data_IF_728479138239
#
_entry.id   IF_728479138239
#
_cell.length_a   1.000
_cell.length_b   1.000
_cell.length_c   1.000
_cell.angle_alpha   90.00
_cell.angle_beta   90.00
_cell.angle_gamma   90.00
#
_symmetry.space_group_name_H-M   'P 1'
#
loop_
_entity.id
_entity.type
_entity.pdbx_description
1 polymer ?
#
# COMPACT_ATOMS: atom_id res chain seq x y z
N UNK A 1 19.12 -2.98 12.70
CA UNK A 1 18.15 -2.61 13.10
C UNK A 1 18.31 -1.73 14.47
N UNK A 2 19.59 -2.51 15.19
CA UNK A 2 19.95 -2.45 16.19
C UNK A 2 20.54 -0.37 16.63
N UNK A 3 21.24 -0.42 15.61
CA UNK A 3 21.49 1.18 15.41
C UNK A 3 20.88 2.26 15.22
N UNK A 4 19.53 1.56 15.33
CA UNK A 4 18.04 2.83 14.80
C UNK A 4 18.22 3.40 16.98
N UNK A 5 17.70 4.63 16.65
CA UNK A 5 17.08 5.20 17.69
C UNK A 5 15.83 4.61 18.30
N UNK A 6 15.23 4.73 19.37
CA UNK A 6 14.34 4.14 19.55
C UNK A 6 12.74 4.61 19.15
N UNK A 7 12.62 6.03 19.21
CA UNK A 7 11.56 6.55 18.06
C UNK A 7 11.86 6.15 17.12
N UNK A 8 12.66 6.05 16.24
CA UNK A 8 13.41 5.28 15.25
C UNK A 8 12.66 3.78 15.15
N UNK A 9 12.69 2.90 15.95
CA UNK A 9 12.24 1.54 16.01
C UNK A 9 11.13 1.43 15.90
N UNK A 10 10.79 2.02 16.89
CA UNK A 10 8.68 2.28 16.92
C UNK A 10 8.52 2.80 15.83
N UNK A 11 8.68 3.42 15.10
CA UNK A 11 8.13 4.29 13.73
C UNK A 11 8.44 3.64 13.17
N UNK A 12 9.39 2.65 12.93
CA UNK A 12 9.40 1.54 11.76
C UNK A 12 8.55 0.70 12.24
N UNK A 13 8.58 -0.28 13.61
CA UNK A 13 7.39 -1.20 13.51
C UNK A 13 5.89 -0.83 13.47
N UNK A 14 5.41 0.25 13.31
CA UNK A 14 4.44 0.89 13.66
C UNK A 14 3.93 1.23 12.04
N UNK A 15 4.91 1.41 10.72
CA UNK A 15 5.07 1.11 9.53
C UNK A 15 4.96 -0.17 9.23
N UNK A 16 5.74 -1.43 9.69
CA UNK A 16 5.32 -2.52 9.32
C UNK A 16 3.96 -3.14 9.41
N UNK A 17 3.13 -2.92 10.90
CA UNK A 17 2.08 -3.38 11.57
C UNK A 17 1.13 -2.37 10.68
N UNK A 18 1.05 -0.92 9.62
CA UNK A 18 -0.10 -0.51 9.33
C UNK A 18 0.51 -1.18 7.65
N UNK A 19 1.27 -1.05 7.01
CA UNK A 19 1.99 -2.16 6.07
C UNK A 19 1.10 -3.40 5.59
N UNK A 20 1.30 -4.19 6.75
CA UNK A 20 0.86 -5.41 6.83
C UNK A 20 -0.65 -5.96 7.15
N UNK A 21 -1.28 -4.67 7.81
CA UNK A 21 -2.69 -4.94 7.95
C UNK A 21 -3.51 -4.02 6.55
N UNK A 22 -2.85 -2.99 6.46
CA UNK A 22 -3.39 -2.48 4.79
C UNK A 22 -3.36 -3.09 3.38
N UNK A 23 -2.02 -4.44 3.50
CA UNK A 23 -1.80 -5.34 2.57
C UNK A 23 -2.97 -6.35 2.69
N UNK A 24 -3.35 -6.78 3.69
CA UNK A 24 -4.45 -7.66 3.67
C UNK A 24 -5.41 -7.20 3.81
N UNK A 25 -5.72 -6.12 4.18
CA UNK A 25 -7.10 -5.49 3.69
C UNK A 25 -7.09 -5.37 2.02
N UNK A 26 -6.67 -4.70 1.21
CA UNK A 26 -6.45 -4.49 0.13
C UNK A 26 -6.76 -5.87 -0.62
N UNK A 27 -5.62 -6.68 -0.36
CA UNK A 27 -6.10 -8.49 -0.80
C UNK A 27 -6.97 -9.07 -0.61
N UNK A 28 -8.01 -8.63 0.70
CA UNK A 28 -9.75 -9.71 0.50
C UNK A 28 -10.17 -8.80 -0.60
N UNK A 29 -9.93 -6.73 -0.48
CA UNK A 29 -10.98 -6.30 -1.37
C UNK A 29 -10.85 -6.24 -3.10
N UNK A 30 -9.18 -6.36 -3.46
CA UNK A 30 -9.07 -6.29 -4.90
C UNK A 30 -9.28 -8.02 -5.08
N UNK A 31 -9.30 -9.04 -4.55
CA UNK A 31 -9.57 -10.48 -4.54
C UNK A 31 -10.97 -10.87 -4.81
N UNK A 32 -11.71 -9.78 -4.15
CA UNK A 32 -13.02 -9.90 -4.32
C UNK A 32 -13.95 -8.91 -6.35
N UNK A 33 -12.80 -8.15 -5.98
CA UNK A 33 -12.96 -7.35 -7.61
C UNK A 33 -12.53 -8.06 -8.56
N UNK A 34 -11.42 -8.68 -8.44
CA UNK A 34 -11.57 -9.77 -9.91
C UNK A 34 -12.29 -10.76 -10.02
N UNK A 35 -12.89 -10.78 -8.81
CA UNK A 35 -14.48 -12.35 -8.76
C UNK A 35 -15.37 -11.78 -9.51
N UNK A 36 -15.46 -10.10 -10.00
CA UNK A 36 -16.45 -9.29 -10.29
C UNK A 36 -17.30 -8.77 -9.22
N UNK A 37 -16.85 -8.94 -8.13
CA UNK A 37 -18.08 -8.26 -7.15
C UNK A 37 -17.19 -6.79 -7.66
N UNK A 38 -18.76 -5.82 -7.40
CA UNK A 38 -18.59 -4.23 -7.55
C UNK A 38 -18.19 -3.88 -6.11
N UNK A 39 -17.61 -2.40 -6.29
CA UNK A 39 -16.95 -1.59 -4.74
C UNK A 39 -17.70 -0.49 -4.80
N UNK A 40 -18.20 -0.21 -4.28
CA UNK A 40 -19.17 1.44 -4.37
C UNK A 40 -18.24 1.90 -3.35
N UNK A 41 -17.23 2.97 -3.99
CA UNK A 41 -16.35 4.35 -3.56
C UNK A 41 -17.21 4.89 -2.77
N UNK A 42 -16.35 5.90 -2.03
CA UNK A 42 -16.60 6.74 -0.92
C UNK A 42 -17.02 7.83 -2.00
N UNK A 43 -16.34 8.07 -2.98
CA UNK A 43 -16.67 9.24 -4.34
C UNK A 43 -18.10 8.62 -5.06
N UNK A 44 -18.87 7.76 -4.72
CA UNK A 44 -19.37 7.65 -5.62
C UNK A 44 -19.23 6.45 -6.72
N UNK A 45 -18.09 6.77 -7.20
CA UNK A 45 -17.46 5.24 -8.27
C UNK A 45 -18.04 4.26 -8.05
N UNK A 46 -18.14 3.47 -9.08
CA UNK A 46 -17.44 1.65 -8.83
C UNK A 46 -16.49 1.55 -9.58
N UNK A 47 -16.01 0.61 -8.45
CA UNK A 47 -14.60 -0.24 -8.95
C UNK A 47 -15.44 -1.73 -9.47
N UNK A 48 -15.67 -1.74 -10.97
CA UNK A 48 -16.37 -2.45 -11.48
C UNK A 48 -15.21 -2.89 -12.91
N UNK A 49 -14.47 -4.69 -13.08
CA UNK A 49 -13.51 -4.41 -13.94
C UNK A 49 -14.34 -4.74 -14.82
N UNK A 50 -15.84 -5.22 -14.75
CA UNK A 50 -16.78 -5.47 -16.43
C UNK A 50 -16.79 -4.24 -16.97
N UNK A 51 -16.88 -3.04 -16.48
CA UNK A 51 -16.93 -1.44 -16.88
C UNK A 51 -15.28 -1.03 -16.94
N UNK A 52 -14.60 -0.77 -16.26
CA UNK A 52 -13.60 -0.53 -16.27
C UNK A 52 -11.80 -1.62 -15.77
N UNK A 53 -12.06 -1.92 -17.59
CA UNK A 53 -10.72 -2.76 -17.68
C UNK A 53 -9.29 -2.76 -16.76
N UNK A 54 -8.86 -1.50 -16.81
CA UNK A 54 -8.09 -1.04 -15.90
C UNK A 54 -8.34 -1.36 -14.43
N UNK A 55 -8.99 -1.44 -13.62
CA UNK A 55 -9.24 -2.26 -12.35
C UNK A 55 -9.37 -3.46 -12.45
N UNK A 56 -9.44 -4.15 -13.11
CA UNK A 56 -9.19 -5.68 -13.13
C UNK A 56 -7.29 -5.84 -13.17
N UNK A 57 -6.73 -4.88 -14.01
CA UNK A 57 -5.08 -4.73 -13.73
C UNK A 57 -4.58 -4.73 -12.26
N UNK A 58 -4.78 -3.35 -12.18
CA UNK A 58 -4.59 -3.09 -10.62
C UNK A 58 -5.10 -4.13 -9.57
N UNK A 59 -6.07 -4.45 -9.54
CA UNK A 59 -6.59 -5.97 -9.04
C UNK A 59 -5.95 -6.99 -9.16
N UNK A 60 -5.33 -7.22 -9.78
CA UNK A 60 -4.35 -8.33 -10.34
C UNK A 60 -2.80 -8.79 -9.81
N UNK A 61 -2.39 -7.11 -10.12
CA UNK A 61 -1.37 -6.83 -9.53
C UNK A 61 -1.39 -6.68 -8.03
N UNK A 62 -2.44 -6.57 -7.92
CA UNK A 62 -2.54 -6.38 -5.86
C UNK A 62 -2.75 -7.79 -5.32
N UNK A 63 -3.22 -8.55 -6.06
CA UNK A 63 -3.71 -9.89 -5.56
C UNK A 63 -2.61 -10.63 -5.84
N UNK A 64 -1.77 -10.67 -6.69
CA UNK A 64 -0.57 -11.39 -6.74
C UNK A 64 0.85 -11.37 -6.79
N UNK A 65 1.16 -9.66 -6.93
CA UNK A 65 2.08 -9.15 -6.68
C UNK A 65 1.97 -8.39 -5.72
N UNK A 66 1.44 -7.16 -5.04
CA UNK A 66 1.78 -6.30 -4.37
C UNK A 66 1.35 -6.70 -3.22
N UNK A 67 0.33 -7.82 -2.48
CA UNK A 67 -0.12 -7.94 -1.12
C UNK A 67 0.69 -8.88 -0.68
N UNK A 68 1.18 -9.69 -1.75
CA UNK A 68 1.93 -11.55 -1.63
C UNK A 68 3.30 -10.92 -1.25
N UNK A 69 4.10 -9.56 -1.90
CA UNK A 69 5.05 -8.93 -1.64
C UNK A 69 5.42 -8.58 0.08
N UNK A 70 4.27 -7.81 0.13
CA UNK A 70 3.70 -6.94 0.98
C UNK A 70 4.11 -7.69 2.82
N UNK A 71 2.80 -9.00 2.71
CA UNK A 71 2.96 -10.03 3.37
C UNK A 71 4.40 -10.10 3.81
N UNK A 72 4.86 -11.30 2.75
CA UNK A 72 6.39 -11.83 3.00
C UNK A 72 7.13 -10.91 3.37
N UNK A 73 7.49 -9.45 2.79
CA UNK A 73 7.94 -8.57 3.60
C UNK A 73 8.08 -8.19 4.86
N UNK A 74 6.80 -7.84 5.51
CA UNK A 74 6.16 -7.74 6.82
C UNK A 74 7.07 -8.68 7.38
N UNK A 75 6.79 -9.91 7.23
CA UNK A 75 7.05 -11.08 7.62
C UNK A 75 9.20 -11.67 7.63
N UNK A 76 9.26 -10.84 6.53
CA UNK A 76 10.85 -11.16 6.51
C UNK A 76 11.18 -9.92 7.16
N UNK A 77 10.98 -8.85 7.10
CA UNK A 77 11.37 -7.59 8.00
C UNK A 77 11.82 -7.87 9.37
N UNK A 78 10.66 -9.06 10.37
CA UNK A 78 10.08 -9.09 11.29
C UNK A 78 11.52 -10.35 11.45
N UNK A 79 11.54 -11.12 11.00
CA UNK A 79 12.48 -12.12 10.48
C UNK A 79 14.48 -11.24 11.17
N UNK A 80 14.13 -10.31 10.74
CA UNK A 80 15.45 -9.61 10.29
C UNK A 80 16.07 -9.70 9.16
N UNK A 81 15.79 -10.54 7.73
CA UNK A 81 15.80 -10.21 6.89
C UNK A 81 15.94 -9.13 5.92
N UNK A 82 17.04 -8.21 5.23
CA UNK A 82 17.10 -7.57 4.81
C UNK A 82 16.34 -7.77 3.24
N UNK A 83 16.26 -8.89 2.79
CA UNK A 83 15.02 -8.79 1.86
C UNK A 83 13.40 -8.08 2.08
N UNK A 84 13.08 -8.38 2.97
CA UNK A 84 11.67 -8.03 3.79
C UNK A 84 12.18 -6.44 3.55
N UNK A 85 12.96 -5.66 3.67
CA UNK A 85 12.83 -4.02 3.39
C UNK A 85 13.05 -3.87 1.82
N UNK A 86 13.46 -4.71 1.27
CA UNK A 86 13.64 -4.61 -0.28
C UNK A 86 12.21 -4.39 -1.30
N UNK A 87 11.34 -5.10 -0.30
CA UNK A 87 9.93 -6.43 -0.60
C UNK A 87 9.06 -4.98 -0.59
N UNK A 88 9.33 -4.22 0.56
CA UNK A 88 8.46 -3.45 1.08
C UNK A 88 8.72 -2.09 0.58
N UNK A 89 9.72 -1.70 0.17
CA UNK A 89 10.55 -0.32 -0.62
C UNK A 89 9.20 -0.60 -1.67
N UNK A 90 9.35 -1.68 -2.44
CA UNK A 90 8.89 -2.15 -3.87
C UNK A 90 7.44 -1.73 -3.67
N UNK A 91 6.88 -2.29 -3.27
CA UNK A 91 5.55 -2.05 -1.99
C UNK A 91 5.03 -1.03 -2.21
N UNK A 92 5.77 -0.19 -1.14
CA UNK A 92 5.64 1.30 -1.06
C UNK A 92 5.43 2.08 -2.48
N UNK A 93 6.96 1.81 -3.39
CA UNK A 93 6.83 2.35 -4.77
C UNK A 93 5.04 2.44 -5.70
N UNK A 94 4.83 0.81 -5.48
CA UNK A 94 3.79 0.50 -5.98
C UNK A 94 2.20 1.50 -5.59
N UNK A 95 2.21 1.48 -4.17
CA UNK A 95 1.41 1.82 -3.49
C UNK A 95 0.99 3.44 -3.57
N UNK A 96 1.88 3.95 -3.93
CA UNK A 96 2.34 5.75 -4.25
C UNK A 96 1.27 5.66 -5.34
N UNK A 97 2.02 4.93 -6.42
CA UNK A 97 1.82 5.12 -7.51
C UNK A 97 0.53 4.74 -8.21
N UNK A 98 -0.25 3.84 -7.44
CA UNK A 98 -1.71 3.25 -7.64
C UNK A 98 -2.62 3.98 -7.17
N UNK A 99 -2.14 4.82 -5.43
CA UNK A 99 -3.18 6.06 -5.05
C UNK A 99 -2.92 7.10 -5.62
N UNK A 100 -1.84 7.74 -6.07
CA UNK A 100 -1.29 8.84 -7.17
C UNK A 100 -2.85 8.88 -7.83
N UNK A 101 -2.74 7.57 -8.64
CA UNK A 101 -3.56 7.40 -9.78
C UNK A 101 -5.04 7.06 -9.35
N UNK A 102 -5.28 6.97 -8.64
CA UNK A 102 -7.07 6.11 -8.21
C UNK A 102 -7.45 8.35 -7.48
N UNK A 103 -6.54 8.77 -6.96
CA UNK A 103 -6.63 9.76 -6.42
C UNK A 103 -7.37 11.12 -7.76
N UNK A 104 -6.20 11.06 -8.16
CA UNK A 104 -6.09 12.04 -9.16
C UNK A 104 -7.66 12.25 -10.15
N UNK A 105 -7.94 10.72 -10.47
CA UNK A 105 -9.11 9.96 -11.30
C UNK A 105 -10.24 10.31 -10.65
N UNK A 106 -10.18 9.66 -9.21
CA UNK A 106 -11.48 10.75 -8.34
C UNK A 106 -11.35 11.93 -8.52
N UNK A 107 -10.59 12.96 -8.41
CA UNK A 107 -10.86 14.21 -8.31
C UNK A 107 -11.08 14.76 -9.38
N UNK A 108 -10.43 14.04 -10.65
CA UNK A 108 -10.77 14.63 -12.06
C UNK A 108 -12.47 14.62 -12.67
N UNK A 109 -12.52 13.22 -12.48
CA UNK A 109 -14.15 12.73 -13.08
C UNK A 109 -15.29 12.75 -12.27
N UNK A 110 -14.79 12.24 -11.03
CA UNK A 110 -16.10 12.42 -10.28
C UNK A 110 -16.63 13.10 -8.91
N UNK A 111 -15.07 14.17 -9.24
CA UNK A 111 -15.27 15.42 -8.38
C UNK A 111 -15.75 14.90 -6.62
N UNK A 112 -15.61 14.41 -5.88
CA UNK A 112 -16.02 13.59 -4.70
C UNK A 112 -16.42 14.65 -3.39
N UNK A 113 -17.35 14.47 -2.83
CA UNK A 113 -16.81 15.20 -1.57
C UNK A 113 -15.86 14.51 -0.45
N UNK A 114 -14.89 15.10 -0.26
CA UNK A 114 -13.45 14.27 0.44
C UNK A 114 -13.78 14.18 2.07
N UNK A 115 -14.48 13.09 2.24
CA UNK A 115 -15.31 12.79 3.40
C UNK A 115 -13.60 11.75 4.28
N UNK A 116 -14.01 11.95 5.15
CA UNK A 116 -12.38 10.76 5.95
C UNK A 116 -12.64 9.35 5.24
N UNK A 117 -13.69 8.59 4.66
CA UNK A 117 -13.43 7.65 4.29
C UNK A 117 -12.74 7.71 3.16
N UNK A 118 -13.20 8.71 2.00
CA UNK A 118 -12.49 9.03 0.97
C UNK A 118 -10.84 9.50 1.49
N UNK A 119 -10.83 9.72 2.63
CA UNK A 119 -9.04 10.06 2.08
C UNK A 119 -8.25 8.57 2.46
N UNK A 120 -9.13 8.22 3.40
CA UNK A 120 -8.91 6.59 3.69
C UNK A 120 -8.22 5.56 2.29
N UNK A 121 -9.44 6.00 1.59
CA UNK A 121 -9.75 5.07 0.29
C UNK A 121 -8.72 5.65 -0.66
N UNK A 122 -8.39 6.74 -0.74
CA UNK A 122 -7.83 7.10 -2.29
C UNK A 122 -6.27 7.92 -1.42
N UNK A 123 -5.83 8.73 -0.92
CA UNK A 123 -4.85 9.32 -0.58
C UNK A 123 -3.98 8.40 0.57
N UNK A 124 -4.31 7.49 1.44
CA UNK A 124 -3.89 7.19 2.80
C UNK A 124 -2.91 6.53 2.09
N UNK A 125 -2.50 5.66 1.19
CA UNK A 125 -1.71 4.57 0.85
C UNK A 125 -0.56 5.27 0.49
N UNK A 126 -0.60 6.72 -0.50
CA UNK A 126 0.56 7.82 -0.40
C UNK A 126 1.04 7.57 0.65
N UNK A 127 0.55 8.11 1.38
CA UNK A 127 1.26 8.76 3.17
C UNK A 127 1.43 7.37 3.58
N UNK A 128 1.31 6.57 3.81
CA UNK A 128 2.39 5.10 4.42
C UNK A 128 3.47 4.50 3.05
N UNK A 129 2.98 4.53 1.94
CA UNK A 129 4.10 4.58 0.87
C UNK A 129 5.30 5.80 1.09
N UNK A 130 5.25 6.64 1.00
CA UNK A 130 5.76 7.62 1.31
C UNK A 130 6.75 7.76 2.82
N UNK A 131 6.08 7.35 3.77
CA UNK A 131 6.76 7.42 5.20
C UNK A 131 7.72 6.34 5.15
N UNK A 132 7.52 5.44 4.29
CA UNK A 132 8.02 3.96 4.35
C UNK A 132 9.54 3.82 3.84
N UNK A 133 9.56 5.17 2.55
CA UNK A 133 10.84 5.15 1.63
C UNK A 133 11.08 6.31 2.18
N UNK A 134 10.89 7.17 2.89
CA UNK A 134 11.79 8.28 3.31
C UNK A 134 12.46 7.97 4.43
N UNK A 135 11.54 6.93 5.48
CA UNK A 135 12.66 6.27 6.63
C UNK A 135 13.47 5.39 5.87
N UNK A 136 13.15 4.38 4.69
CA UNK A 136 14.45 3.66 4.08
C UNK A 136 15.67 4.54 3.68
N UNK A 137 15.09 5.34 2.98
CA UNK A 137 16.32 6.55 2.50
C UNK A 137 17.06 6.55 3.42
N UNK A 138 16.90 7.49 4.42
CA UNK A 138 17.58 8.09 6.14
C UNK A 138 18.15 7.40 6.56
N UNK A 139 17.47 6.26 6.83
CA UNK A 139 18.03 4.88 7.75
C UNK A 139 18.72 3.52 6.76
N UNK A 140 18.80 3.47 5.74
CA UNK A 140 19.39 2.77 4.49
C UNK A 140 20.01 1.76 4.68
N UNK A 141 21.34 2.12 5.78
CA UNK A 141 22.63 1.66 6.17
C UNK A 141 22.21 0.61 6.99
N UNK A 142 21.27 1.12 8.12
CA UNK A 142 20.93 0.52 9.78
C UNK A 142 19.74 -0.65 8.94
N UNK A 143 19.21 -0.57 8.04
CA UNK A 143 18.21 -1.67 7.59
C UNK A 143 18.92 -2.21 6.32
N UNK A 144 19.87 -2.11 5.55
CA UNK A 144 20.22 -3.03 4.45
C UNK A 144 21.90 -3.60 4.63
N UNK A 145 22.23 -2.94 5.71
CA UNK A 145 23.86 -3.52 6.27
C UNK A 145 23.48 -5.02 6.82
N UNK A 146 24.67 -6.02 6.29
CA UNK A 146 24.57 -7.09 6.60
C UNK A 146 24.78 -7.57 7.86
#
# INVERSE_FOLDING_TARGET
MESLSLLTRWSLYGLLVFMGMLGLLLWVVQFRTMRGGVFNNPDGSQDDWHQQKSHYGIAFADVFVACPANTAGVALAFAGSRWGFYLLALVSFWWVWANVMTTATSLKFYKPKMTFLWIIGYPFGIVVGLAYLALTFVYFDALYAL
#
